data_IF_944644550127
#
_entry.id   IF_944644550127
#
_cell.length_a   1.000
_cell.length_b   1.000
_cell.length_c   1.000
_cell.angle_alpha   90.00
_cell.angle_beta   90.00
_cell.angle_gamma   90.00
#
_symmetry.space_group_name_H-M   'P 1'
#
loop_
_entity.id
_entity.type
_entity.pdbx_description
1 polymer ?
#
# COMPACT_ATOMS: atom_id res chain seq x y z
N UNK A 1 -4.65 0.69 -6.27
CA UNK A 1 -4.90 2.05 -5.91
C UNK A 1 -6.12 1.75 -4.60
N UNK A 2 -6.33 2.23 -3.92
CA UNK A 2 -7.39 2.49 -2.94
C UNK A 2 -8.28 3.84 -2.25
N UNK A 3 -8.94 3.56 -2.06
CA UNK A 3 -10.16 4.09 -1.57
C UNK A 3 -10.35 4.14 -0.25
N UNK A 4 -10.39 4.21 1.76
CA UNK A 4 -10.90 4.10 2.41
C UNK A 4 -11.89 5.51 2.86
N UNK A 5 -12.98 5.04 3.61
CA UNK A 5 -13.70 5.52 4.25
C UNK A 5 -13.54 5.20 5.57
N UNK A 6 -13.51 6.19 6.74
CA UNK A 6 -13.43 5.61 8.33
C UNK A 6 -14.41 5.18 8.98
N UNK A 7 -14.88 4.64 9.72
CA UNK A 7 -16.25 5.15 10.37
C UNK A 7 -16.11 5.70 11.77
N UNK A 8 -16.51 6.76 11.89
CA UNK A 8 -16.79 7.37 12.93
C UNK A 8 -17.12 6.80 14.48
N UNK A 9 -16.56 7.02 15.41
CA UNK A 9 -16.65 6.06 16.96
C UNK A 9 -17.98 5.86 17.02
N UNK A 10 -19.43 6.43 16.35
CA UNK A 10 -20.58 5.26 16.83
C UNK A 10 -20.84 3.86 16.07
N UNK A 11 -21.12 2.93 16.84
CA UNK A 11 -20.86 1.85 16.22
C UNK A 11 -22.58 1.45 14.91
N UNK A 12 -23.32 2.25 15.08
CA UNK A 12 -24.47 3.01 14.31
C UNK A 12 -23.83 3.03 12.42
N UNK A 13 -22.90 3.36 12.49
CA UNK A 13 -22.00 4.06 11.12
C UNK A 13 -21.87 2.65 10.40
N UNK A 14 -21.11 1.57 10.48
CA UNK A 14 -20.65 0.32 9.96
C UNK A 14 -21.61 0.27 8.56
N UNK A 15 -22.31 -0.02 8.61
CA UNK A 15 -23.65 -0.42 7.14
C UNK A 15 -23.86 0.79 6.62
N UNK A 16 -23.77 2.00 6.99
CA UNK A 16 -23.79 3.64 6.56
C UNK A 16 -22.62 3.86 5.48
N UNK A 17 -21.58 3.72 6.38
CA UNK A 17 -19.92 3.24 5.76
C UNK A 17 -19.49 2.43 4.35
N UNK A 18 -20.09 1.04 4.91
CA UNK A 18 -20.40 0.31 4.12
C UNK A 18 -21.30 0.49 2.34
N UNK A 19 -22.33 0.85 2.69
CA UNK A 19 -23.40 1.28 1.86
C UNK A 19 -22.64 2.79 1.02
N UNK A 20 -22.43 3.37 1.50
CA UNK A 20 -21.36 4.73 0.76
C UNK A 20 -20.64 4.53 -0.07
N UNK A 21 -19.63 3.18 0.17
CA UNK A 21 -18.14 2.92 -0.44
C UNK A 21 -19.32 1.83 -1.73
N UNK A 22 -20.24 1.54 -1.29
CA UNK A 22 -20.76 0.69 -2.46
C UNK A 22 -21.41 1.37 -3.61
N UNK A 23 -22.36 2.36 -3.06
CA UNK A 23 -22.22 3.27 -4.28
C UNK A 23 -21.30 4.33 -4.84
N UNK A 24 -20.45 4.99 -4.24
CA UNK A 24 -18.82 5.22 -4.68
C UNK A 24 -18.33 4.20 -6.13
N UNK A 25 -18.51 2.72 -5.57
CA UNK A 25 -18.10 1.59 -5.97
C UNK A 25 -18.68 1.88 -7.77
N UNK A 26 -19.86 1.60 -7.54
CA UNK A 26 -20.93 1.67 -8.56
C UNK A 26 -20.90 2.88 -9.62
N UNK A 27 -20.72 4.05 -8.69
CA UNK A 27 -20.36 5.69 -9.29
C UNK A 27 -19.17 5.03 -10.41
N UNK A 28 -18.61 4.82 -9.78
CA UNK A 28 -16.51 4.84 -10.77
C UNK A 28 -17.10 3.49 -11.58
N UNK A 29 -17.93 2.24 -11.08
CA UNK A 29 -18.45 1.45 -12.76
C UNK A 29 -18.91 1.90 -13.58
N UNK A 30 -19.75 2.74 -13.44
CA UNK A 30 -20.99 3.88 -14.68
C UNK A 30 -20.03 4.66 -15.17
N UNK A 31 -18.70 4.80 -14.98
CA UNK A 31 -18.19 5.74 -15.12
C UNK A 31 -18.38 7.39 -15.04
N UNK A 32 -19.24 7.24 -14.24
CA UNK A 32 -19.95 8.91 -13.65
C UNK A 32 -18.66 9.58 -13.51
N UNK A 33 -17.65 8.73 -12.72
CA UNK A 33 -16.62 9.41 -11.58
C UNK A 33 -15.48 8.51 -11.64
N UNK A 34 -14.06 9.10 -12.28
CA UNK A 34 -13.03 8.16 -11.69
C UNK A 34 -12.49 7.64 -10.74
N UNK A 35 -11.77 6.21 -10.70
CA UNK A 35 -11.43 6.22 -9.33
C UNK A 35 -10.51 7.28 -8.79
N UNK A 36 -9.52 7.75 -9.39
CA UNK A 36 -8.51 8.77 -8.71
C UNK A 36 -9.11 9.63 -8.41
N UNK A 37 -10.34 10.41 -8.64
CA UNK A 37 -11.06 11.73 -8.20
C UNK A 37 -11.64 11.51 -6.97
N UNK A 38 -12.59 10.24 -7.18
CA UNK A 38 -13.23 9.34 -6.13
C UNK A 38 -11.75 9.54 -4.68
N UNK A 39 -10.88 8.89 -4.70
CA UNK A 39 -9.73 8.87 -4.24
C UNK A 39 -9.58 10.33 -3.98
N UNK A 40 -9.55 11.41 -4.30
CA UNK A 40 -9.21 12.48 -3.55
C UNK A 40 -10.19 12.96 -2.82
N UNK A 41 -11.15 13.15 -3.37
CA UNK A 41 -12.38 13.63 -2.82
C UNK A 41 -12.70 12.90 -1.45
N UNK A 42 -13.12 11.98 -2.04
CA UNK A 42 -13.72 10.50 -0.48
C UNK A 42 -12.62 9.92 0.40
N UNK A 43 -11.37 9.90 -0.03
CA UNK A 43 -10.68 8.62 0.90
C UNK A 43 -10.22 9.68 1.94
N UNK A 44 -10.22 9.08 3.23
CA UNK A 44 -9.47 9.67 4.38
C UNK A 44 -8.40 8.83 4.75
N UNK A 45 -7.77 8.65 4.06
CA UNK A 45 -6.50 7.83 3.67
C UNK A 45 -5.09 9.18 3.07
N UNK A 46 -4.68 9.62 4.23
CA UNK A 46 -4.20 11.15 4.01
C UNK A 46 -2.92 10.77 2.92
N UNK A 47 -2.02 9.46 3.04
CA UNK A 47 -0.86 9.20 2.53
C UNK A 47 -1.19 9.36 1.01
N UNK A 48 -2.29 8.28 0.62
CA UNK A 48 -2.64 8.29 -0.69
C UNK A 48 -3.77 8.95 -1.54
N UNK A 49 -4.82 9.53 -0.63
CA UNK A 49 -5.77 10.55 -1.55
C UNK A 49 -5.02 11.49 -2.25
N UNK A 50 -3.77 12.44 -2.00
CA UNK A 50 -3.23 13.12 -3.12
C UNK A 50 -2.73 12.29 -4.18
N UNK A 51 -2.25 11.43 -3.88
CA UNK A 51 -1.65 10.88 -5.59
C UNK A 51 -3.13 9.47 -5.57
N UNK A 52 -4.00 9.98 -5.80
CA UNK A 52 -5.53 9.05 -6.17
C UNK A 52 -5.42 7.81 -5.91
N UNK A 53 -5.58 7.86 -4.19
CA UNK A 53 -5.16 6.18 -3.99
C UNK A 53 -4.16 5.35 -4.14
N UNK A 54 -3.10 5.85 -4.95
CA UNK A 54 -1.99 4.85 -5.37
C UNK A 54 -1.34 4.25 -4.03
N UNK A 55 -0.76 3.36 -4.14
CA UNK A 55 -0.43 1.92 -3.15
C UNK A 55 0.99 1.46 -3.58
N UNK A 56 1.27 1.85 -5.00
CA UNK A 56 2.74 1.66 -5.35
C UNK A 56 2.76 0.26 -6.22
N UNK A 57 3.77 -0.41 -6.29
CA UNK A 57 3.51 -1.81 -6.41
C UNK A 57 3.83 -2.35 -5.24
N UNK A 58 2.52 -3.99 -4.74
CA UNK A 58 3.00 -4.29 -4.00
C UNK A 58 2.88 -6.28 -4.66
N UNK A 59 4.08 -6.92 -3.48
CA UNK A 59 3.92 -7.75 -3.80
C UNK A 59 2.98 -8.75 -3.24
N UNK A 60 2.41 -9.67 -3.75
CA UNK A 60 1.06 -10.62 -3.04
C UNK A 60 1.74 -11.28 -1.74
N UNK A 61 3.42 -11.78 -1.83
CA UNK A 61 4.15 -11.89 -0.73
C UNK A 61 3.67 -11.10 0.85
N UNK A 62 3.37 -10.20 0.90
CA UNK A 62 3.43 -8.71 1.34
C UNK A 62 1.77 -8.30 1.90
N UNK A 63 1.08 -9.08 1.07
CA UNK A 63 -0.25 -8.66 1.66
C UNK A 63 -0.79 -10.04 2.95
N UNK A 64 -1.65 -9.43 3.43
CA UNK A 64 -2.82 -10.43 4.04
C UNK A 64 -3.01 -11.47 3.59
N UNK A 65 -3.62 -13.24 3.83
CA UNK A 65 -3.27 -13.85 3.11
C UNK A 65 -4.86 -14.29 2.35
N UNK A 66 -5.97 -13.57 3.15
CA UNK A 66 -7.18 -13.36 2.69
C UNK A 66 -7.37 -12.35 1.72
N UNK A 67 -6.75 -11.40 1.99
CA UNK A 67 -6.48 -10.31 0.95
C UNK A 67 -5.90 -10.79 -0.63
N UNK A 68 -4.83 -11.24 -0.36
CA UNK A 68 -3.78 -11.94 -1.42
C UNK A 68 -4.84 -12.88 -2.24
N UNK A 69 -5.33 -13.54 -1.58
CA UNK A 69 -6.43 -14.19 -2.51
C UNK A 69 -7.71 -13.83 -3.50
N UNK A 70 -7.93 -12.66 -2.54
CA UNK A 70 -9.13 -11.52 -3.16
C UNK A 70 -8.67 -11.68 -3.95
N UNK A 71 -7.57 -10.54 -4.25
CA UNK A 71 -7.09 -9.96 -5.68
C UNK A 71 -6.67 -10.83 -6.45
N UNK A 72 -6.05 -11.97 -6.13
CA UNK A 72 -5.74 -13.25 -7.44
C UNK A 72 -6.86 -13.42 -8.00
N UNK A 73 -7.58 -14.02 -7.40
CA UNK A 73 -9.14 -13.91 -8.04
C UNK A 73 -9.88 -13.00 -9.40
N UNK A 74 -9.56 -11.86 -8.30
CA UNK A 74 -10.16 -10.48 -9.38
C UNK A 74 -9.26 -10.54 -11.10
N UNK A 75 -9.93 -9.86 -11.84
CA UNK A 75 -9.23 -9.54 -13.00
C UNK A 75 -8.68 -8.10 -13.14
N UNK A 76 -7.69 -8.16 -13.81
CA UNK A 76 -6.96 -6.59 -14.29
C UNK A 76 -8.01 -5.53 -14.33
N UNK A 77 -7.98 -4.04 -13.62
CA UNK A 77 -9.74 -3.39 -13.83
C UNK A 77 -10.20 -3.70 -13.07
N UNK A 78 -10.46 -4.60 -12.03
CA UNK A 78 -11.54 -4.89 -11.51
C UNK A 78 -11.55 -4.07 -9.77
N UNK A 79 -12.21 -3.53 -9.23
CA UNK A 79 -12.38 -3.00 -7.94
C UNK A 79 -13.52 -4.28 -6.91
N UNK A 80 -12.60 -4.22 -6.00
CA UNK A 80 -13.40 -5.32 -4.86
C UNK A 80 -14.37 -4.58 -4.56
N UNK A 81 -15.63 -5.33 -3.22
CA UNK A 81 -16.37 -5.09 -2.74
C UNK A 81 -15.52 -4.47 -1.72
N UNK A 82 -16.83 -3.29 -0.96
CA UNK A 82 -16.24 -2.87 0.29
C UNK A 82 -15.53 -3.99 1.57
N UNK A 83 -14.14 -3.75 2.05
CA UNK A 83 -13.32 -4.46 2.79
C UNK A 83 -13.22 -3.89 3.87
N UNK A 84 -13.22 -4.93 5.18
CA UNK A 84 -13.21 -3.93 6.50
C UNK A 84 -11.45 -3.13 6.73
N UNK A 85 -11.16 -2.41 6.76
CA UNK A 85 -10.03 -2.20 7.11
C UNK A 85 -9.84 -1.01 8.52
N UNK A 86 -8.39 -1.37 9.13
CA UNK A 86 -8.15 -1.73 10.94
C UNK A 86 -7.00 -1.95 10.39
N UNK A 87 -6.43 -0.59 10.69
CA UNK A 87 -4.95 0.13 10.81
C UNK A 87 -4.87 -0.06 12.31
N UNK A 88 -5.75 0.92 13.28
CA UNK A 88 -5.27 1.05 14.24
C UNK A 88 -6.25 0.70 15.16
N UNK A 89 -6.55 0.29 16.44
CA UNK A 89 -8.12 -0.43 17.19
C UNK A 89 -9.15 0.74 16.75
N UNK A 90 -8.38 2.13 16.63
CA UNK A 90 -9.19 3.32 17.11
C UNK A 90 -9.74 3.87 15.94
N UNK A 91 -9.38 3.46 14.69
CA UNK A 91 -9.29 3.63 13.28
C UNK A 91 -9.58 2.61 12.35
N UNK A 92 -10.94 2.83 12.55
CA UNK A 92 -12.04 1.27 11.75
C UNK A 92 -12.46 2.15 10.46
N UNK A 93 -12.85 1.20 9.62
CA UNK A 93 -12.78 1.65 8.30
C UNK A 93 -13.47 0.83 7.86
N UNK A 94 -13.80 1.30 6.48
CA UNK A 94 -14.47 0.24 5.03
C UNK A 94 -13.30 0.75 3.82
N UNK A 95 -12.82 -0.08 3.12
CA UNK A 95 -12.22 0.09 1.91
C UNK A 95 -12.34 -0.25 0.39
N UNK A 96 -12.05 0.20 -0.74
CA UNK A 96 -12.55 -0.40 -1.87
C UNK A 96 -10.97 -0.72 -2.31
N UNK A 97 -10.33 -1.72 -3.20
CA UNK A 97 -9.45 -1.60 -3.63
C UNK A 97 -9.76 -1.68 -5.05
N UNK A 98 -8.63 -1.35 -5.72
CA UNK A 98 -8.67 -1.14 -7.80
C UNK A 98 -7.77 -2.10 -8.06
N UNK A 99 -7.71 -3.16 -8.69
CA UNK A 99 -6.23 -3.91 -8.79
C UNK A 99 -6.15 -3.26 -10.98
N UNK A 100 -5.27 -2.55 -10.87
CA UNK A 100 -5.29 -1.98 -11.93
C UNK A 100 -4.60 -2.96 -12.82
N UNK A 101 -3.63 -3.52 -12.90
CA UNK A 101 -2.66 -4.92 -13.47
C UNK A 101 -2.21 -5.54 -12.32
N UNK A 102 -1.82 -6.46 -12.88
CA UNK A 102 -1.17 -8.02 -12.41
C UNK A 102 0.23 -7.42 -13.24
N UNK A 103 1.62 -7.55 -12.58
CA UNK A 103 2.82 -8.16 -13.36
C UNK A 103 3.27 -9.23 -13.07
N UNK A 104 3.31 -10.37 -13.73
CA UNK A 104 3.66 -11.76 -13.49
C UNK A 104 5.38 -11.88 -12.93
N UNK A 105 5.52 -13.02 -12.50
CA UNK A 105 7.03 -12.93 -11.88
C UNK A 105 8.03 -13.05 -13.20
N UNK A 106 9.00 -11.99 -13.28
CA UNK A 106 10.03 -12.05 -14.20
C UNK A 106 11.17 -11.76 -13.91
N UNK A 107 12.19 -11.65 -14.66
CA UNK A 107 13.70 -11.36 -14.27
C UNK A 107 13.46 -10.04 -13.95
N UNK A 108 13.73 -8.48 -12.83
CA UNK A 108 14.18 -7.68 -13.01
C UNK A 108 14.99 -7.13 -14.05
N UNK A 109 14.36 -5.94 -14.93
CA UNK A 109 14.54 -5.13 -15.95
C UNK A 109 15.06 -3.79 -16.12
N UNK A 110 16.01 -3.38 -16.05
CA UNK A 110 16.20 -1.90 -16.42
C UNK A 110 14.90 -1.12 -17.09
N UNK A 111 14.13 -1.63 -17.98
CA UNK A 111 13.04 -1.04 -18.70
C UNK A 111 11.69 -0.90 -17.86
N UNK A 112 11.41 -1.90 -16.92
CA UNK A 112 10.21 -1.72 -16.31
C UNK A 112 10.31 -1.88 -15.13
N UNK A 113 11.87 -1.73 -14.41
CA UNK A 113 12.44 -2.31 -12.85
C UNK A 113 13.25 -1.65 -12.47
N UNK A 114 13.42 -0.19 -13.24
CA UNK A 114 14.68 0.49 -12.76
C UNK A 114 14.52 0.93 -11.08
N UNK A 115 13.34 1.97 -11.07
CA UNK A 115 12.94 2.13 -9.97
C UNK A 115 13.49 1.04 -8.48
N UNK A 116 13.17 -0.18 -8.40
CA UNK A 116 13.17 -1.36 -7.82
C UNK A 116 14.80 -1.55 -7.58
N UNK A 117 15.37 -1.65 -8.87
CA UNK A 117 16.67 -1.64 -9.29
C UNK A 117 17.27 -0.75 -8.62
N UNK A 118 16.86 0.40 -8.83
CA UNK A 118 17.91 1.59 -7.93
C UNK A 118 17.76 1.98 -6.57
N UNK A 119 16.50 1.26 -6.10
CA UNK A 119 16.48 1.04 -4.30
C UNK A 119 17.69 -0.06 -3.77
N UNK A 120 17.32 -1.42 -4.61
CA UNK A 120 18.12 -2.04 -4.42
C UNK A 120 19.46 -1.38 -3.95
N UNK A 121 19.98 -1.08 -5.09
CA UNK A 121 21.42 -0.48 -5.63
C UNK A 121 21.68 0.27 -4.51
N UNK A 122 21.09 1.05 -4.17
CA UNK A 122 21.36 2.34 -2.85
C UNK A 122 21.63 1.52 -1.91
N UNK A 123 20.44 0.66 -1.52
CA UNK A 123 20.52 -0.33 -0.15
C UNK A 123 21.73 -0.96 0.13
N UNK A 124 22.04 -1.94 -1.44
CA UNK A 124 23.29 -2.60 -0.98
C UNK A 124 24.53 -1.36 -0.65
N UNK A 125 24.23 -0.23 -1.40
CA UNK A 125 25.33 0.53 -1.31
C UNK A 125 25.60 1.20 0.34
N UNK A 126 24.13 1.64 0.56
CA UNK A 126 24.01 2.23 2.24
C UNK A 126 24.85 0.91 3.27
N UNK A 127 24.80 -0.28 3.04
CA UNK A 127 24.93 -1.43 3.53
C UNK A 127 26.47 -1.38 3.98
N UNK A 128 27.61 -1.55 2.69
CA UNK A 128 28.84 -1.18 2.30
C UNK A 128 29.08 -0.19 3.27
N UNK A 129 29.02 1.04 3.20
CA UNK A 129 29.09 2.38 3.75
C UNK A 129 29.02 2.23 5.07
N UNK A 130 28.07 1.48 5.52
CA UNK A 130 28.03 1.79 6.85
C UNK A 130 28.82 0.75 7.85
N UNK A 131 29.18 -0.42 6.95
CA UNK A 131 29.79 -1.39 7.52
C UNK A 131 31.26 -1.21 7.35
N UNK A 132 32.00 -0.23 6.50
CA UNK A 132 33.14 0.45 6.36
C UNK A 132 33.43 1.54 7.70
N UNK A 133 32.37 2.45 7.58
CA UNK A 133 31.79 3.03 9.06
C UNK A 133 32.57 2.67 10.52
N UNK A 134 31.46 1.64 10.69
CA UNK A 134 31.71 0.61 11.31
C UNK A 134 33.08 0.26 12.06
N UNK A 135 33.70 -0.26 10.94
CA UNK A 135 34.79 -0.90 11.30
C UNK A 135 35.94 0.21 11.55
N UNK A 136 35.50 1.13 10.62
CA UNK A 136 36.75 2.48 10.88
C UNK A 136 36.66 2.75 12.53
N UNK A 137 35.55 3.20 12.82
CA UNK A 137 35.13 3.45 14.11
C UNK A 137 35.67 2.34 15.41
N UNK A 138 35.40 1.10 15.04
CA UNK A 138 36.37 0.19 15.89
C UNK A 138 37.91 0.16 16.37
N UNK A 139 38.66 0.77 15.07
CA UNK A 139 39.86 1.06 15.11
C UNK A 139 40.61 2.23 15.69
N UNK A 140 39.54 3.27 15.83
CA UNK A 140 39.93 4.27 16.33
C UNK A 140 39.56 4.54 17.40
N UNK A 141 38.32 4.30 18.19
CA UNK A 141 37.77 4.40 19.08
C UNK A 141 38.30 3.13 20.46
N UNK A 142 39.42 3.49 21.23
CA UNK A 142 40.06 2.35 22.35
C UNK A 142 38.85 1.53 23.17
N UNK A 143 38.05 0.56 22.52
CA UNK A 143 37.06 -0.14 23.58
C UNK A 143 37.55 -1.06 24.55
N UNK A 144 38.23 -1.14 25.70
CA UNK A 144 38.19 -2.13 26.39
C UNK A 144 37.17 -2.89 26.77
N UNK A 145 37.33 -4.36 26.41
CA UNK A 145 35.52 -5.01 26.98
C UNK A 145 36.29 -5.56 28.37
N UNK A 146 34.97 -4.85 29.46
CA UNK A 146 35.77 -5.63 30.77
C UNK A 146 34.67 -7.04 30.67
N UNK A 147 35.40 -8.09 31.22
CA UNK A 147 34.75 -9.28 31.31
C UNK A 147 34.92 -9.16 32.41
#
# INVERSE_FOLDING_TARGET
>A
RHILISIPRQESDQERVRTELENLRARILTGELSFEEAARQYSDEQDTRGFGGALGRLAASTLEPSLAQLLDSLADGQITQPLPYSTNPTKQGFHILWKKRTIPPHKPTLDNDYKELENFAISIKQQQLYERLVATLRRQLHWEILH
#
